data_IF_079476523635
#
_entry.id   IF_079476523635
#
_cell.length_a   1.000
_cell.length_b   1.000
_cell.length_c   1.000
_cell.angle_alpha   90.00
_cell.angle_beta   90.00
_cell.angle_gamma   90.00
#
_symmetry.space_group_name_H-M   'P 1'
#
loop_
_entity.id
_entity.type
_entity.pdbx_description
1 polymer ?
#
# COMPACT_ATOMS: atom_id res chain seq x y z
N UNK A 1 -7.38 34.16 23.33
CA UNK A 1 -5.88 33.58 24.22
C UNK A 1 -5.56 32.50 23.80
N UNK A 2 -4.85 32.28 23.08
CA UNK A 2 -3.85 30.86 22.40
C UNK A 2 -3.47 30.01 24.49
N UNK A 3 -4.42 29.32 23.89
CA UNK A 3 -3.97 28.02 25.15
C UNK A 3 -2.63 27.60 24.59
N UNK A 4 -1.70 27.70 25.24
CA UNK A 4 -0.41 27.18 25.47
C UNK A 4 -0.51 25.55 25.17
N UNK A 5 0.28 24.60 24.43
CA UNK A 5 -0.42 23.41 24.35
C UNK A 5 0.99 22.57 25.54
N UNK A 6 0.13 21.71 26.31
CA UNK A 6 0.68 20.76 27.24
C UNK A 6 1.82 20.27 26.50
N UNK A 7 1.47 19.87 25.16
CA UNK A 7 2.94 18.61 24.28
C UNK A 7 3.73 19.80 23.28
N UNK A 8 4.99 19.17 23.22
CA UNK A 8 6.13 19.99 22.56
C UNK A 8 5.34 19.53 21.28
N UNK A 9 5.30 20.23 20.08
CA UNK A 9 4.97 19.74 18.89
C UNK A 9 5.75 19.88 17.84
N UNK A 10 6.11 18.74 17.05
CA UNK A 10 7.12 18.75 15.89
C UNK A 10 6.30 18.55 14.70
N UNK A 11 6.31 19.52 13.80
CA UNK A 11 5.95 19.51 12.43
C UNK A 11 6.45 18.72 11.32
N UNK A 12 6.28 18.05 10.75
CA UNK A 12 6.97 16.69 9.91
C UNK A 12 6.83 16.99 8.91
N UNK A 13 7.77 17.92 7.67
CA UNK A 13 7.16 17.85 6.39
C UNK A 13 8.25 16.99 5.69
N UNK A 14 7.36 15.43 5.09
CA UNK A 14 7.75 14.91 4.76
C UNK A 14 8.18 14.42 3.01
N UNK A 15 9.07 14.30 2.38
CA UNK A 15 9.26 14.03 1.53
C UNK A 15 8.84 12.83 0.67
N UNK A 16 8.63 12.75 -0.93
CA UNK A 16 8.55 11.36 -1.59
C UNK A 16 7.48 10.25 -0.63
N UNK A 17 6.53 10.80 -0.43
CA UNK A 17 5.62 9.95 -0.36
C UNK A 17 4.85 8.94 -1.23
N UNK A 18 4.82 9.36 -2.69
CA UNK A 18 4.29 8.52 -4.30
C UNK A 18 5.49 7.30 -3.98
N UNK A 19 6.48 7.48 -3.82
CA UNK A 19 7.01 6.09 -4.29
C UNK A 19 7.44 5.26 -2.88
N UNK A 20 7.05 5.69 -1.15
CA UNK A 20 6.84 4.77 -0.22
C UNK A 20 8.17 5.30 0.41
N UNK A 21 9.03 5.94 -0.10
CA UNK A 21 10.47 6.33 0.53
C UNK A 21 10.48 6.85 2.06
N UNK A 22 9.33 8.25 1.63
CA UNK A 22 9.31 9.57 2.44
C UNK A 22 9.33 8.95 3.98
N UNK A 23 8.79 8.53 4.60
CA UNK A 23 8.37 8.19 5.83
C UNK A 23 9.89 7.70 6.29
N UNK A 24 10.58 6.66 5.45
CA UNK A 24 11.60 5.92 5.95
C UNK A 24 13.24 7.07 5.90
N UNK A 25 12.83 8.04 4.90
CA UNK A 25 14.04 8.94 5.02
C UNK A 25 14.01 9.86 6.37
N UNK A 26 12.73 9.88 7.19
CA UNK A 26 12.32 10.86 8.18
C UNK A 26 12.62 9.81 9.39
N UNK A 27 13.33 8.60 9.55
CA UNK A 27 13.76 7.73 10.60
C UNK A 27 14.43 8.80 11.58
N UNK A 28 15.65 9.25 11.09
CA UNK A 28 16.14 10.40 11.88
C UNK A 28 15.83 10.95 12.69
N UNK A 29 14.75 11.72 12.71
CA UNK A 29 13.83 12.51 13.30
C UNK A 29 13.64 11.60 15.08
N UNK A 30 12.92 10.42 14.63
CA UNK A 30 12.68 9.52 16.28
C UNK A 30 13.94 8.90 16.71
N UNK A 31 15.35 9.35 15.91
CA UNK A 31 15.99 8.79 16.83
C UNK A 31 16.84 10.13 17.65
N UNK A 32 16.35 10.97 17.40
CA UNK A 32 17.39 12.34 18.09
C UNK A 32 16.14 13.00 19.07
N UNK A 33 14.42 12.45 18.88
CA UNK A 33 13.58 13.40 19.70
C UNK A 33 12.65 11.95 20.07
N UNK A 34 12.07 11.69 21.81
CA UNK A 34 10.95 11.37 21.70
C UNK A 34 9.49 11.65 21.12
N UNK A 35 9.11 10.74 20.51
CA UNK A 35 7.63 10.87 19.94
C UNK A 35 6.35 9.83 20.85
N UNK A 36 6.01 10.75 21.34
CA UNK A 36 4.92 9.72 21.96
C UNK A 36 3.53 9.69 21.60
N UNK A 37 3.31 10.14 20.23
CA UNK A 37 2.21 10.38 18.92
C UNK A 37 2.39 10.43 18.17
N UNK A 38 1.85 10.41 16.85
CA UNK A 38 1.87 10.71 15.77
C UNK A 38 0.55 10.83 15.15
N UNK A 39 -0.18 11.90 14.35
CA UNK A 39 -1.22 12.39 14.11
C UNK A 39 -0.62 12.10 12.14
N UNK A 40 -1.34 11.78 11.53
CA UNK A 40 -1.41 12.15 10.09
C UNK A 40 -3.14 12.54 9.35
N UNK A 41 -3.19 12.75 8.06
CA UNK A 41 -4.79 13.51 7.66
C UNK A 41 -4.62 13.86 5.71
N UNK A 42 -5.16 12.78 5.44
CA UNK A 42 -5.35 12.76 3.49
C UNK A 42 -7.00 13.72 3.41
N UNK A 43 -7.00 14.14 2.14
CA UNK A 43 -7.95 14.24 1.96
C UNK A 43 -8.86 13.28 1.21
N UNK A 44 -9.73 12.80 1.38
CA UNK A 44 -10.48 11.84 0.56
C UNK A 44 -12.05 12.36 -0.62
N UNK A 45 -11.85 12.01 -1.38
CA UNK A 45 -12.94 11.90 -2.83
C UNK A 45 -13.86 11.05 -2.36
N UNK A 46 -15.33 11.76 -2.57
CA UNK A 46 -16.48 10.81 -2.45
C UNK A 46 -16.92 10.58 -1.19
N UNK A 47 -16.49 11.30 -0.02
CA UNK A 47 -16.68 11.31 1.36
C UNK A 47 -17.45 12.47 1.76
N UNK A 48 -18.17 12.72 2.40
CA UNK A 48 -19.06 14.04 3.06
C UNK A 48 -17.98 15.08 3.45
N UNK A 49 -18.49 15.86 2.59
CA UNK A 49 -17.23 17.32 3.14
C UNK A 49 -17.09 17.49 4.25
N UNK A 50 -16.03 18.09 5.05
CA UNK A 50 -15.78 18.91 6.35
C UNK A 50 -15.80 17.89 7.26
N UNK A 51 -16.09 16.02 7.25
CA UNK A 51 -16.19 15.04 7.89
C UNK A 51 -14.96 14.57 7.96
N UNK A 52 -14.43 14.52 9.21
CA UNK A 52 -13.24 13.42 9.77
C UNK A 52 -13.67 12.26 9.68
N UNK A 53 -13.10 11.10 8.81
CA UNK A 53 -13.38 9.82 8.60
C UNK A 53 -11.97 9.17 9.22
N UNK A 54 -12.17 8.09 10.14
CA UNK A 54 -11.14 7.54 10.79
C UNK A 54 -11.96 5.86 10.76
N UNK A 55 -10.37 5.08 11.15
CA UNK A 55 -10.72 3.43 11.52
C UNK A 55 -9.44 3.14 12.42
N UNK A 56 -9.88 2.55 13.75
CA UNK A 56 -9.11 1.65 14.58
C UNK A 56 -8.23 0.59 13.79
N UNK A 57 -7.15 0.16 13.91
CA UNK A 57 -6.29 -0.85 13.82
C UNK A 57 -5.53 -0.30 11.89
N UNK A 58 -6.24 -1.22 10.79
CA UNK A 58 -5.61 -1.07 9.72
C UNK A 58 -6.82 -0.29 8.83
N UNK A 59 -6.21 0.98 8.43
CA UNK A 59 -6.33 2.16 7.83
C UNK A 59 -6.68 1.69 6.64
N UNK A 60 -5.09 1.71 6.16
CA UNK A 60 -4.68 1.58 4.64
C UNK A 60 -4.39 0.00 4.60
N UNK A 61 -4.51 -0.39 3.03
CA UNK A 61 -3.25 -1.66 3.55
C UNK A 61 -1.84 -1.21 3.22
N UNK A 62 -1.23 -2.77 3.15
CA UNK A 62 0.41 -3.00 2.75
C UNK A 62 0.47 -3.01 1.78
N UNK A 63 1.44 -2.68 0.91
CA UNK A 63 1.53 -3.23 -0.39
C UNK A 63 3.10 -3.47 -0.87
N UNK A 64 3.68 -3.97 -1.39
CA UNK A 64 5.24 -4.07 -2.18
C UNK A 64 4.72 -4.15 -3.90
N UNK A 65 6.19 -3.64 -4.51
CA UNK A 65 6.14 -4.20 -6.07
C UNK A 65 7.06 -5.11 -6.71
N UNK A 66 7.07 -6.14 -7.29
CA UNK A 66 7.96 -7.03 -7.52
C UNK A 66 8.45 -6.76 -8.94
N UNK A 67 9.59 -6.70 -9.57
CA UNK A 67 10.22 -7.01 -11.09
C UNK A 67 10.54 -8.45 -10.72
N UNK A 68 10.13 -9.51 -11.87
CA UNK A 68 10.38 -10.49 -11.78
C UNK A 68 11.14 -10.94 -13.27
N UNK A 69 12.43 -11.13 -13.11
CA UNK A 69 12.88 -11.41 -14.89
C UNK A 69 13.52 -13.13 -14.69
N UNK A 70 13.28 -13.64 -15.95
CA UNK A 70 13.35 -15.01 -16.16
C UNK A 70 14.51 -15.15 -17.16
N UNK A 71 16.05 -15.80 -17.43
CA UNK A 71 16.61 -15.80 -18.34
C UNK A 71 16.58 -17.14 -18.67
N UNK A 72 16.20 -17.99 -19.57
CA UNK A 72 16.54 -19.46 -20.18
C UNK A 72 17.33 -19.22 -21.25
N UNK A 73 16.73 -20.12 -22.29
CA UNK A 73 17.95 -20.67 -23.56
C UNK A 73 17.11 -20.46 -24.64
N UNK A 74 17.92 -19.58 -25.39
CA UNK A 74 16.98 -19.10 -26.98
C UNK A 74 17.27 -20.22 -27.68
N UNK A 75 16.65 -20.43 -28.91
CA UNK A 75 16.32 -21.43 -30.02
C UNK A 75 15.82 -21.13 -31.13
N UNK A 76 16.18 -21.24 -32.47
CA UNK A 76 15.29 -21.52 -33.23
C UNK A 76 14.04 -21.99 -33.47
N UNK A 77 12.94 -20.98 -34.10
CA UNK A 77 11.79 -21.09 -33.56
C UNK A 77 11.13 -22.63 -34.16
N UNK A 78 12.08 -23.06 -35.24
CA UNK A 78 11.48 -24.44 -35.91
C UNK A 78 12.22 -25.76 -34.49
N UNK A 79 12.91 -25.37 -33.62
CA UNK A 79 13.57 -26.37 -32.84
C UNK A 79 13.24 -25.99 -31.20
N UNK A 80 12.11 -25.47 -30.82
CA UNK A 80 11.63 -24.92 -29.44
C UNK A 80 12.17 -25.91 -27.99
N UNK A 81 12.43 -27.17 -28.75
CA UNK A 81 12.67 -27.78 -27.39
C UNK A 81 14.38 -28.19 -27.01
N UNK A 82 15.08 -27.30 -28.33
CA UNK A 82 16.63 -26.53 -27.67
C UNK A 82 16.58 -25.56 -26.65
N UNK A 83 15.61 -24.76 -26.90
CA UNK A 83 15.48 -23.63 -25.70
C UNK A 83 15.12 -23.40 -24.33
N UNK A 84 14.82 -22.97 -23.66
CA UNK A 84 13.83 -22.48 -22.47
C UNK A 84 13.47 -21.27 -22.35
N UNK A 85 12.28 -21.35 -23.43
CA UNK A 85 11.19 -20.12 -23.29
C UNK A 85 10.37 -19.63 -21.89
N UNK A 86 10.69 -18.62 -21.13
CA UNK A 86 9.99 -18.09 -20.10
C UNK A 86 8.67 -17.57 -20.33
N UNK A 87 7.72 -17.67 -21.48
CA UNK A 87 6.54 -17.37 -21.71
C UNK A 87 5.48 -18.63 -21.32
N UNK A 88 6.16 -19.89 -21.27
CA UNK A 88 5.16 -20.65 -20.45
C UNK A 88 5.61 -20.96 -19.35
N UNK A 89 6.02 -20.10 -17.89
CA UNK A 89 6.26 -20.50 -16.44
C UNK A 89 5.86 -18.70 -16.01
N UNK A 90 6.10 -18.03 -17.12
CA UNK A 90 5.70 -16.68 -16.63
C UNK A 90 3.77 -16.75 -16.70
N UNK A 91 3.08 -17.38 -18.04
CA UNK A 91 2.07 -17.59 -18.50
C UNK A 91 1.09 -18.50 -17.28
N UNK A 92 1.79 -19.56 -17.23
CA UNK A 92 1.45 -20.43 -15.61
C UNK A 92 1.18 -19.85 -14.30
N UNK A 93 2.41 -19.36 -13.95
CA UNK A 93 2.37 -18.20 -12.61
C UNK A 93 0.90 -17.30 -12.86
N UNK A 94 0.99 -16.42 -14.02
CA UNK A 94 -0.41 -15.30 -14.31
C UNK A 94 -1.64 -16.15 -14.25
N UNK A 95 -2.38 -17.39 -14.94
CA UNK A 95 -3.02 -17.81 -14.51
C UNK A 95 -3.59 -18.48 -13.46
N UNK A 96 -2.10 -19.32 -12.53
CA UNK A 96 -2.13 -19.31 -11.16
C UNK A 96 -2.70 -18.24 -10.27
N UNK A 97 -2.23 -17.00 -10.53
CA UNK A 97 -2.63 -16.13 -9.52
C UNK A 97 -4.10 -15.04 -9.75
N UNK A 98 -4.69 -15.42 -10.80
CA UNK A 98 -5.80 -15.42 -11.38
C UNK A 98 -6.74 -14.81 -10.61
N UNK A 99 -7.34 -15.78 -9.06
CA UNK A 99 -8.04 -15.68 -8.17
C UNK A 99 -7.72 -14.33 -7.22
N UNK A 100 -6.50 -14.52 -7.03
CA UNK A 100 -5.78 -13.10 -5.76
C UNK A 100 -6.13 -11.86 -7.13
N UNK A 101 -5.94 -11.45 -8.24
CA UNK A 101 -6.57 -10.48 -9.20
C UNK A 101 -8.20 -10.16 -8.87
N UNK A 102 -8.75 -10.85 -8.36
CA UNK A 102 -10.36 -10.91 -8.10
C UNK A 102 -10.52 -10.27 -7.07
N UNK A 103 -9.87 -10.66 -5.76
CA UNK A 103 -10.17 -10.02 -4.90
C UNK A 103 -10.54 -8.70 -4.47
N UNK A 104 -11.67 -8.15 -4.19
CA UNK A 104 -12.16 -6.79 -3.89
C UNK A 104 -12.35 -6.47 -2.80
N UNK A 105 -13.25 -7.76 -1.66
CA UNK A 105 -13.65 -7.18 -0.24
C UNK A 105 -12.82 -7.20 0.70
N UNK A 106 -13.00 -7.29 1.80
CA UNK A 106 -12.30 -7.43 3.24
C UNK A 106 -12.83 -8.99 3.74
N UNK A 107 -13.17 -9.51 3.48
CA UNK A 107 -13.77 -10.88 3.71
C UNK A 107 -12.78 -11.40 4.19
N UNK A 108 -12.53 -12.67 5.05
CA UNK A 108 -12.06 -13.66 5.29
C UNK A 108 -12.46 -14.54 3.89
N UNK A 109 -11.24 -15.09 3.46
CA UNK A 109 -10.91 -16.46 1.83
C UNK A 109 -9.60 -17.18 2.02
N UNK A 110 -9.79 -18.36 1.51
CA UNK A 110 -8.69 -19.04 1.02
C UNK A 110 -8.28 -19.15 -0.27
N UNK A 111 -6.81 -19.05 -0.11
CA UNK A 111 -6.39 -19.43 -1.70
C UNK A 111 -5.33 -20.51 -1.22
N UNK A 112 -5.34 -21.59 -2.34
CA UNK A 112 -5.05 -22.57 -1.90
C UNK A 112 -4.84 -23.31 -0.28
N UNK A 113 -3.54 -23.52 -0.60
CA UNK A 113 -3.73 -24.07 1.28
C UNK A 113 -3.02 -22.52 2.10
N UNK A 114 -3.46 -21.28 1.57
CA UNK A 114 -3.23 -19.95 2.45
C UNK A 114 -4.51 -19.36 2.56
N UNK A 115 -4.44 -19.11 4.33
CA UNK A 115 -6.10 -18.34 4.76
C UNK A 115 -5.69 -16.99 5.45
N UNK A 116 -6.39 -16.38 4.54
CA UNK A 116 -6.18 -14.61 4.63
C UNK A 116 -7.66 -14.67 5.93
N UNK A 117 -7.33 -13.46 6.75
CA UNK A 117 -8.55 -12.90 7.45
C UNK A 117 -9.32 -11.86 6.49
N UNK A 118 -8.74 -10.80 5.46
CA UNK A 118 -8.94 -10.07 5.17
C UNK A 118 -8.72 -10.35 3.68
N UNK A 119 -8.38 -8.70 3.20
CA UNK A 119 -7.87 -8.47 1.44
C UNK A 119 -6.52 -9.21 1.19
N UNK A 120 -6.04 -9.99 0.54
CA UNK A 120 -4.96 -10.29 0.20
C UNK A 120 -4.78 -10.29 -1.62
N UNK A 121 -4.28 -9.76 -2.60
CA UNK A 121 -4.77 -9.84 -3.99
C UNK A 121 -3.04 -9.69 -4.04
N UNK A 122 -3.25 -9.57 -5.75
CA UNK A 122 -1.94 -9.95 -6.74
C UNK A 122 -2.36 -9.37 -7.84
N UNK A 123 -1.63 -7.87 -8.60
CA UNK A 123 -2.02 -7.31 -9.71
C UNK A 123 -0.79 -7.41 -10.43
N UNK A 124 -0.71 -8.11 -11.78
CA UNK A 124 0.54 -8.16 -13.19
C UNK A 124 -0.45 -6.56 -13.40
N UNK A 125 1.15 -6.01 -13.47
CA UNK A 125 1.03 -4.58 -13.80
C UNK A 125 1.88 -4.31 -15.36
N UNK A 126 2.79 -5.51 -15.57
CA UNK A 126 3.45 -5.39 -16.78
C UNK A 126 4.02 -7.16 -17.16
N UNK A 127 3.94 -7.22 -18.14
CA UNK A 127 4.27 -8.97 -18.59
C UNK A 127 4.96 -8.70 -19.98
N UNK A 128 6.24 -8.83 -19.99
CA UNK A 128 6.86 -9.01 -21.79
C UNK A 128 7.74 -10.22 -21.50
N UNK A 129 7.50 -10.91 -22.79
CA UNK A 129 8.42 -12.50 -23.02
C UNK A 129 9.26 -12.03 -24.48
N UNK A 130 10.52 -11.93 -24.91
CA UNK A 130 11.11 -11.52 -26.24
C UNK A 130 10.67 -9.95 -26.70
N UNK A 131 10.99 -10.14 -27.97
CA UNK A 131 10.65 -9.24 -28.99
C UNK A 131 10.30 -9.66 -30.19
N UNK A 132 9.31 -8.83 -30.71
CA UNK A 132 8.99 -9.36 -32.53
C UNK A 132 9.82 -10.19 -33.47
N UNK A 133 9.76 -11.26 -33.34
CA UNK A 133 10.85 -12.34 -34.20
C UNK A 133 10.48 -13.25 -34.34
N UNK A 134 9.64 -13.55 -35.11
CA UNK A 134 9.12 -15.01 -35.68
C UNK A 134 10.00 -16.12 -36.32
N UNK A 135 11.66 -15.82 -36.53
CA UNK A 135 12.55 -16.85 -36.47
C UNK A 135 13.38 -17.68 -34.87
N UNK A 136 12.88 -16.60 -33.86
CA UNK A 136 13.05 -16.93 -32.28
C UNK A 136 12.27 -17.42 -31.44
N UNK A 137 12.71 -18.19 -30.93
CA UNK A 137 11.82 -18.59 -29.32
C UNK A 137 12.85 -17.88 -28.21
N UNK A 138 12.37 -17.09 -27.76
CA UNK A 138 12.82 -16.28 -26.75
C UNK A 138 13.77 -16.63 -25.53
N UNK A 139 14.59 -16.38 -25.06
CA UNK A 139 15.37 -16.84 -23.61
C UNK A 139 14.99 -15.91 -22.15
N UNK A 140 14.90 -14.63 -22.85
CA UNK A 140 13.94 -13.41 -21.95
C UNK A 140 12.58 -13.44 -21.22
N UNK A 141 11.99 -13.13 -20.25
CA UNK A 141 11.04 -12.63 -19.97
C UNK A 141 11.11 -11.95 -18.99
N UNK A 142 9.70 -11.08 -18.93
CA UNK A 142 10.05 -10.43 -17.30
C UNK A 142 8.36 -10.26 -16.77
N UNK A 143 7.88 -10.60 -15.50
CA UNK A 143 7.02 -10.01 -15.23
C UNK A 143 7.01 -8.60 -13.65
N UNK A 144 5.87 -7.70 -13.86
CA UNK A 144 6.13 -7.07 -12.90
C UNK A 144 4.35 -7.16 -12.21
N UNK A 145 4.33 -6.88 -10.94
CA UNK A 145 3.32 -7.34 -9.45
C UNK A 145 3.36 -5.88 -8.52
N UNK A 146 2.23 -6.36 -8.83
CA UNK A 146 1.72 -5.46 -7.55
C UNK A 146 1.33 -6.45 -6.22
N UNK A 147 1.78 -6.76 -5.05
CA UNK A 147 1.04 -7.53 -3.96
C UNK A 147 0.71 -6.61 -2.84
N UNK A 148 -0.46 -6.91 -2.37
CA UNK A 148 -1.66 -6.05 -1.82
C UNK A 148 -1.69 -6.77 -0.36
N UNK A 149 -2.50 -6.43 0.65
CA UNK A 149 -3.19 -7.03 1.41
C UNK A 149 -3.36 -6.15 2.54
N UNK A 150 -4.36 -6.05 3.50
CA UNK A 150 -4.90 -5.43 4.17
C UNK A 150 -3.98 -5.27 5.54
N UNK A 151 -3.36 -6.76 5.86
CA UNK A 151 -2.44 -6.55 7.11
C UNK A 151 -1.28 -6.91 6.12
N UNK A 152 0.25 -6.43 6.88
CA UNK A 152 1.58 -6.58 7.14
C UNK A 152 1.93 -8.13 6.84
N UNK A 153 1.50 -8.99 8.27
CA UNK A 153 1.82 -10.49 8.04
C UNK A 153 0.91 -11.02 6.42
N UNK A 154 -0.08 -10.91 6.30
CA UNK A 154 -0.62 -11.25 5.04
C UNK A 154 -0.09 -11.01 4.27
N UNK A 155 0.66 -9.87 3.86
CA UNK A 155 1.37 -9.23 2.44
C UNK A 155 2.72 -9.89 2.50
N UNK A 156 3.18 -10.35 3.82
CA UNK A 156 4.35 -11.55 3.92
C UNK A 156 4.49 -12.72 3.69
N UNK A 157 2.65 -13.57 3.22
CA UNK A 157 2.38 -14.54 3.16
C UNK A 157 2.06 -14.60 1.54
N UNK A 158 1.71 -13.33 0.64
CA UNK A 158 1.61 -13.35 -0.53
C UNK A 158 3.45 -13.36 -1.42
N UNK A 159 4.23 -12.64 -0.49
CA UNK A 159 5.44 -12.48 -1.15
C UNK A 159 5.84 -13.86 -0.62
N UNK A 160 6.30 -14.55 0.40
CA UNK A 160 6.31 -15.97 0.55
C UNK A 160 6.09 -16.86 -0.82
N UNK A 161 4.66 -16.88 -1.01
CA UNK A 161 3.75 -17.60 -2.41
C UNK A 161 4.75 -16.74 -3.57
N UNK A 162 5.30 -16.03 -4.12
CA UNK A 162 5.41 -15.50 -5.12
C UNK A 162 6.83 -16.17 -5.11
N UNK A 163 8.13 -15.89 -3.93
CA UNK A 163 9.16 -16.01 -4.13
C UNK A 163 9.33 -17.75 -3.90
N UNK A 164 8.18 -18.48 -3.70
CA UNK A 164 8.61 -19.78 -3.78
C UNK A 164 8.54 -19.88 -4.63
N UNK A 165 7.81 -19.95 -5.78
CA UNK A 165 7.08 -20.16 -7.21
C UNK A 165 8.31 -20.39 -7.80
N UNK A 166 8.83 -18.54 -7.65
CA UNK A 166 9.89 -18.97 -8.78
C UNK A 166 11.47 -19.39 -8.30
N UNK A 167 11.56 -19.05 -6.96
CA UNK A 167 12.79 -20.18 -6.56
C UNK A 167 12.55 -21.60 -7.36
N UNK A 168 11.17 -22.12 -7.13
CA UNK A 168 11.27 -23.83 -7.94
C UNK A 168 11.42 -24.02 -9.31
N UNK A 169 11.66 -22.56 -9.94
CA UNK A 169 12.07 -22.09 -11.42
C UNK A 169 13.99 -22.15 -11.43
N UNK A 170 14.57 -22.05 -10.59
CA UNK A 170 15.88 -21.80 -10.61
C UNK A 170 16.71 -22.66 -11.34
N UNK A 171 16.08 -24.18 -11.61
CA UNK A 171 16.80 -25.25 -12.08
C UNK A 171 16.81 -25.17 -13.34
N UNK A 172 15.47 -24.49 -13.90
CA UNK A 172 15.45 -24.13 -15.49
C UNK A 172 16.12 -22.68 -16.08
N UNK A 173 15.51 -21.90 -15.36
CA UNK A 173 15.79 -20.29 -15.61
C UNK A 173 16.96 -19.30 -14.32
N UNK A 174 17.65 -18.67 -14.86
CA UNK A 174 17.82 -17.64 -14.09
C UNK A 174 17.02 -16.63 -13.67
N UNK A 175 16.65 -16.64 -12.46
CA UNK A 175 15.80 -16.00 -11.72
C UNK A 175 16.19 -14.60 -11.22
N UNK A 176 15.93 -13.74 -11.39
CA UNK A 176 15.98 -12.18 -10.17
C UNK A 176 14.39 -11.68 -9.72
N UNK A 177 14.29 -11.00 -8.78
CA UNK A 177 13.19 -10.25 -8.30
C UNK A 177 13.84 -8.99 -7.45
N UNK A 178 13.66 -8.16 -7.90
CA UNK A 178 13.91 -6.89 -7.68
C UNK A 178 12.67 -6.51 -6.41
N UNK A 179 12.54 -5.69 -6.31
CA UNK A 179 11.65 -5.39 -4.90
C UNK A 179 11.45 -3.40 -5.17
N UNK A 180 10.31 -3.13 -5.62
CA UNK A 180 9.84 -1.94 -5.24
C UNK A 180 8.83 -1.30 -4.42
N UNK A 181 8.47 0.11 -4.54
CA UNK A 181 7.30 0.95 -3.74
C UNK A 181 7.02 -0.05 -2.28
N UNK A 182 7.45 0.00 -1.12
CA UNK A 182 7.08 -1.40 0.19
C UNK A 182 6.38 0.16 0.73
N UNK A 183 5.00 -0.28 0.82
CA UNK A 183 4.27 0.69 1.91
C UNK A 183 3.96 -0.53 3.02
N UNK A 184 4.40 -0.14 4.62
CA UNK A 184 3.60 -0.59 5.65
C UNK A 184 2.61 -0.35 5.39
N UNK A 185 1.48 -1.67 5.99
CA UNK A 185 -0.04 -1.37 7.04
C UNK A 185 -0.11 -0.02 7.41
N UNK A 186 -0.84 0.47 6.95
CA UNK A 186 -1.29 1.89 8.21
C UNK A 186 -2.09 1.56 8.75
N UNK A 187 -1.51 1.40 9.90
CA UNK A 187 -2.37 1.18 11.31
C UNK A 187 -2.75 2.35 12.06
N UNK A 188 -3.87 2.74 12.94
CA UNK A 188 -3.64 3.27 13.62
C UNK A 188 -4.42 2.61 15.44
N UNK A 189 -3.39 3.06 16.12
CA UNK A 189 -3.70 2.73 17.98
C UNK A 189 -5.15 2.61 18.45
N UNK A 190 -5.96 1.43 18.50
CA UNK A 190 -6.98 1.80 18.96
C UNK A 190 -7.36 2.90 20.02
N UNK A 191 -6.41 2.41 21.07
CA UNK A 191 -6.30 3.73 22.44
C UNK A 191 -6.18 5.04 22.17
N UNK A 192 -5.54 5.16 20.94
CA UNK A 192 -5.22 6.68 20.96
C UNK A 192 -6.57 7.38 19.97
N UNK A 193 -6.84 6.28 18.97
CA UNK A 193 -8.39 6.88 18.54
C UNK A 193 -9.44 6.77 18.83
N UNK A 194 -9.62 6.13 20.22
CA UNK A 194 -11.03 6.03 21.03
C UNK A 194 -10.79 7.27 21.65
N UNK A 195 -9.54 7.82 22.13
CA UNK A 195 -9.59 9.27 23.37
C UNK A 195 -9.39 10.21 22.18
N UNK A 196 -9.01 9.86 21.03
CA UNK A 196 -8.68 11.47 19.95
C UNK A 196 -10.33 11.53 19.42
N UNK A 197 -11.00 10.69 19.01
CA UNK A 197 -12.38 10.78 18.71
C UNK A 197 -13.28 11.29 19.69
N UNK A 198 -13.22 10.82 20.82
CA UNK A 198 -13.45 11.70 21.56
C UNK A 198 -13.59 13.38 21.68
N UNK A 199 -12.15 13.70 22.00
CA UNK A 199 -11.88 15.30 21.74
C UNK A 199 -12.40 15.71 20.83
N UNK A 200 -12.60 15.44 19.49
CA UNK A 200 -12.91 15.83 18.42
C UNK A 200 -14.43 16.29 18.55
N UNK A 201 -15.28 15.16 18.95
CA UNK A 201 -16.47 15.16 19.00
C UNK A 201 -17.02 16.42 20.03
N UNK A 202 -15.83 16.40 20.99
CA UNK A 202 -16.46 17.38 22.04
C UNK A 202 -15.79 18.93 21.56
N UNK A 203 -15.11 19.00 20.51
CA UNK A 203 -14.46 19.88 20.14
C UNK A 203 -15.97 20.69 19.12
N UNK A 204 -16.84 19.75 18.77
CA UNK A 204 -17.73 20.03 17.67
C UNK A 204 -17.28 19.59 16.20
N UNK A 205 -16.62 18.75 15.70
CA UNK A 205 -15.93 18.30 14.64
C UNK A 205 -16.99 16.85 14.54
N UNK A 206 -17.51 17.29 13.24
CA UNK A 206 -18.22 15.40 12.75
C UNK A 206 -17.11 14.55 12.31
N UNK A 207 -17.48 13.68 12.83
CA UNK A 207 -16.34 12.29 12.70
C UNK A 207 -17.40 10.92 12.52
N UNK A 208 -16.72 9.99 11.59
CA UNK A 208 -17.61 9.36 10.96
C UNK A 208 -16.27 8.13 11.02
N UNK A 209 -16.69 6.70 11.36
CA UNK A 209 -15.74 5.84 11.01
C UNK A 209 -16.03 4.81 9.88
N UNK A 210 -14.95 4.70 9.39
CA UNK A 210 -15.15 3.72 7.55
C UNK A 210 -14.86 2.40 8.32
N UNK A 211 -16.23 1.53 7.77
CA UNK A 211 -16.72 0.63 7.50
C UNK A 211 -15.55 -0.65 6.67
N UNK A 212 -14.66 -0.11 6.28
CA UNK A 212 -13.57 -1.37 5.63
C UNK A 212 -12.53 -0.72 5.11
N UNK A 213 -11.14 -1.30 5.51
CA UNK A 213 -10.10 -0.39 5.17
C UNK A 213 -10.09 0.35 3.87
N UNK A 214 -9.05 1.66 3.76
CA UNK A 214 -9.00 1.96 2.07
C UNK A 214 -8.29 0.78 1.44
N UNK A 215 -8.60 0.37 0.46
CA UNK A 215 -7.18 -0.35 -0.49
C UNK A 215 -5.89 -0.05 -1.45
N UNK A 216 -6.16 1.48 -1.20
CA UNK A 216 -4.78 2.01 -1.24
C UNK A 216 -3.67 2.10 -0.01
N UNK A 217 -2.49 2.39 -0.21
CA UNK A 217 -1.42 2.35 0.21
C UNK A 217 -1.05 3.91 0.72
N UNK A 218 -0.35 4.45 2.14
CA UNK A 218 0.55 5.63 2.13
C UNK A 218 1.24 4.78 3.06
N UNK A 219 2.34 5.34 2.93
CA UNK A 219 4.39 5.37 3.86
C UNK A 219 3.74 6.04 5.33
N UNK A 220 2.86 6.66 6.06
CA UNK A 220 2.61 6.93 7.24
C UNK A 220 2.53 5.77 7.97
N UNK A 221 2.21 4.82 7.27
CA UNK A 221 2.40 3.15 7.88
C UNK A 221 3.69 2.74 8.74
N UNK A 222 4.73 3.49 7.99
CA UNK A 222 6.06 3.21 8.40
C UNK A 222 6.10 4.02 10.03
N UNK A 223 5.17 4.59 10.41
CA UNK A 223 5.74 5.72 11.69
C UNK A 223 5.07 4.90 13.05
N UNK A 224 4.05 4.07 12.87
CA UNK A 224 4.05 2.70 13.80
C UNK A 224 4.56 2.35 14.44
N UNK A 225 6.07 2.14 13.58
CA UNK A 225 7.60 1.27 14.53
C UNK A 225 7.92 2.41 15.55
N UNK A 226 7.77 3.84 15.74
CA UNK A 226 8.13 4.26 16.57
C UNK A 226 7.37 4.84 17.55
N UNK A 227 5.72 5.10 17.91
CA UNK A 227 5.07 5.34 18.51
C UNK A 227 3.52 5.12 17.89
N UNK A 228 2.60 5.25 19.21
CA UNK A 228 1.41 5.05 18.27
C UNK A 228 0.99 5.91 17.82
N UNK A 229 0.37 5.82 16.66
CA UNK A 229 -0.41 6.93 15.48
C UNK A 229 -1.59 6.54 15.17
N UNK A 230 -2.32 7.50 14.56
CA UNK A 230 -3.08 7.77 14.20
C UNK A 230 -3.29 8.43 12.91
N UNK A 231 -3.70 7.76 11.27
CA UNK A 231 -4.26 8.54 10.21
C UNK A 231 -6.03 8.27 10.16
N UNK A 232 -6.23 9.56 9.55
CA UNK A 232 -7.52 10.31 9.32
C UNK A 232 -7.62 10.89 7.62
N UNK A 233 -9.21 10.73 7.30
CA UNK A 233 -9.50 11.20 5.99
C UNK A 233 -10.22 12.39 6.34
N UNK A 234 -10.24 13.59 5.44
CA UNK A 234 -11.17 14.97 5.64
C UNK A 234 -11.84 14.46 4.22
N UNK A 235 -13.09 14.13 4.38
CA UNK A 235 -14.04 14.28 3.19
C UNK A 235 -13.99 15.52 2.36
N UNK A 236 -14.19 15.42 0.86
CA UNK A 236 -13.92 16.37 0.03
C UNK A 236 -15.47 16.86 -0.82
N UNK A 237 -16.30 15.70 -0.13
CA UNK A 237 -17.44 15.64 -1.55
C UNK A 237 -17.75 15.15 -2.84
N UNK A 238 -18.81 14.78 -3.79
CA UNK A 238 -18.17 14.27 -4.54
C UNK A 238 -17.54 14.92 -5.53
N UNK A 239 -16.41 14.46 -5.89
CA UNK A 239 -15.52 15.03 -7.10
C UNK A 239 -14.66 13.99 -7.75
N UNK A 240 -13.58 14.02 -8.74
CA UNK A 240 -13.02 13.07 -9.39
C UNK A 240 -12.07 12.75 -8.22
N UNK A 241 -11.52 11.29 -8.96
CA UNK A 241 -10.63 10.14 -7.97
C UNK A 241 -9.23 11.30 -7.97
N UNK A 242 -8.54 10.43 -6.83
CA UNK A 242 -7.48 11.34 -7.00
C UNK A 242 -6.28 10.68 -7.92
N UNK A 243 -5.44 11.42 -8.36
CA UNK A 243 -4.49 11.40 -9.63
C UNK A 243 -5.78 11.28 -11.24
N UNK A 244 -6.49 11.20 -10.97
CA UNK A 244 -7.67 12.00 -12.18
C UNK A 244 -7.51 13.39 -12.56
N UNK A 245 -7.09 13.18 -14.33
CA UNK A 245 -6.35 14.73 -14.66
C UNK A 245 -7.20 15.91 -14.38
N UNK A 246 -8.82 15.70 -14.19
CA UNK A 246 -9.92 16.87 -13.88
C UNK A 246 -9.76 16.99 -12.56
N UNK A 247 -9.23 16.28 -11.16
CA UNK A 247 -9.08 16.32 -9.97
C UNK A 247 -8.52 17.75 -9.49
N UNK A 248 -9.16 18.39 -8.69
CA UNK A 248 -9.07 19.67 -8.02
C UNK A 248 -8.98 19.66 -6.53
N UNK A 249 -8.01 20.15 -6.07
CA UNK A 249 -7.90 20.05 -4.25
C UNK A 249 -8.71 21.13 -3.80
N UNK A 250 -9.70 21.10 -2.71
CA UNK A 250 -11.03 21.79 -2.16
C UNK A 250 -10.43 22.60 -1.13
N UNK A 251 -9.90 23.91 -1.32
CA UNK A 251 -9.61 24.50 -0.10
C UNK A 251 -10.30 24.57 0.67
N UNK A 252 -11.50 24.33 1.20
CA UNK A 252 -12.73 24.39 2.30
C UNK A 252 -12.81 23.37 2.82
N UNK A 253 -11.81 22.14 3.01
CA UNK A 253 -11.78 21.04 3.80
C UNK A 253 -10.99 21.93 4.89
N UNK A 254 -9.77 22.78 4.47
CA UNK A 254 -8.51 23.16 5.33
C UNK A 254 -8.60 23.12 6.49
N UNK A 255 -9.87 24.08 6.90
CA UNK A 255 -10.30 24.96 7.91
C UNK A 255 -10.42 23.74 8.73
N UNK A 256 -11.24 22.96 8.78
CA UNK A 256 -11.79 21.39 9.45
C UNK A 256 -10.26 20.54 9.44
N UNK A 257 -9.24 20.55 8.84
CA UNK A 257 -8.00 20.04 9.03
C UNK A 257 -7.39 20.65 10.10
N UNK A 258 -7.20 22.01 9.90
CA UNK A 258 -6.19 22.78 10.95
C UNK A 258 -6.81 22.64 12.26
N UNK A 259 -8.32 22.47 12.17
CA UNK A 259 -8.93 22.58 13.44
C UNK A 259 -8.73 20.74 14.25
N UNK A 260 -9.01 19.84 13.39
CA UNK A 260 -8.54 18.78 13.69
C UNK A 260 -7.42 18.65 14.61
N UNK A 261 -6.27 19.41 13.68
CA UNK A 261 -4.48 19.09 14.56
C UNK A 261 -5.22 20.22 15.96
N UNK A 262 -5.84 21.34 15.74
CA UNK A 262 -5.70 22.11 16.53
C UNK A 262 -6.47 21.50 18.06
N UNK A 263 -6.98 20.49 17.78
CA UNK A 263 -7.83 19.99 18.69
C UNK A 263 -7.11 18.84 19.44
N UNK A 264 -6.26 18.09 18.66
CA UNK A 264 -5.32 16.71 18.87
C UNK A 264 -4.34 17.51 19.68
N UNK A 265 -4.09 18.68 19.91
CA UNK A 265 -2.33 19.03 20.28
C UNK A 265 -2.57 19.60 21.82
N UNK A 266 -4.08 19.95 21.66
CA UNK A 266 -4.51 20.26 23.27
C UNK A 266 -4.87 19.06 24.11
#
# INVERSE_FOLDING_TARGET
EEKESEYNIIYLFQPAEENGSGAAICKPLFEKYHVDKIFGLHNMPNLRKNVIYYRPETVMCASVGYRIALTGVQSHASEPEKGRNPVYALSAFAKAIEPLAKQTGFQPFTFENYHFSSLAMITIIHMNVGSLNFGISPANGEICLTLRAAKENELSILERYVRSYFEGLKEEFEVSIEEFDRFDENYADPSLVEKTIMKLKSAGLEVEQLSEPIRASEDFGYYKRFAPSMFVFVGMGTCPSLHHDSYVFDDEIIPTAVHMFQVVIR
#
